data_IF_097674145822
#
_entry.id   IF_097674145822
#
_cell.length_a   1.000
_cell.length_b   1.000
_cell.length_c   1.000
_cell.angle_alpha   90.00
_cell.angle_beta   90.00
_cell.angle_gamma   90.00
#
_symmetry.space_group_name_H-M   'P 1'
#
loop_
_entity.id
_entity.type
_entity.pdbx_description
1 polymer ?
#
# COMPACT_ATOMS: atom_id res chain seq x y z
N UNK A 1 29.03 9.84 1.47
CA UNK A 1 29.06 9.40 -0.02
C UNK A 1 27.57 9.95 0.05
N UNK A 2 26.84 10.37 -1.17
CA UNK A 2 25.82 10.77 -1.26
C UNK A 2 25.23 9.81 -2.25
N UNK A 3 24.41 8.80 -1.43
CA UNK A 3 23.32 7.67 -1.88
C UNK A 3 22.69 8.08 -3.13
N UNK A 4 22.97 7.92 -4.29
CA UNK A 4 23.12 8.97 -5.49
C UNK A 4 21.77 8.60 -5.63
N UNK A 5 21.36 9.80 -6.22
CA UNK A 5 19.36 10.49 -6.14
C UNK A 5 18.59 9.50 -7.11
N UNK A 6 19.56 8.70 -8.03
CA UNK A 6 19.08 7.51 -8.96
C UNK A 6 18.52 6.25 -8.23
N UNK A 7 19.55 6.03 -7.02
CA UNK A 7 19.22 4.63 -5.66
C UNK A 7 17.82 4.79 -5.63
N UNK A 8 17.39 6.11 -5.08
CA UNK A 8 16.31 6.34 -4.13
C UNK A 8 14.81 6.35 -5.73
N UNK A 9 15.03 6.69 -6.59
CA UNK A 9 13.90 6.65 -7.84
C UNK A 9 13.92 4.87 -8.03
N UNK A 10 15.20 4.05 -8.02
CA UNK A 10 15.13 2.77 -8.35
C UNK A 10 14.37 2.42 -7.25
N UNK A 11 14.70 2.34 -6.06
CA UNK A 11 13.94 1.89 -4.71
C UNK A 11 12.07 1.87 -5.02
N UNK A 12 11.87 3.23 -5.02
CA UNK A 12 10.86 3.68 -5.32
C UNK A 12 9.96 2.92 -6.45
N UNK A 13 10.41 2.43 -7.62
CA UNK A 13 10.42 1.59 -9.07
C UNK A 13 10.28 0.24 -8.43
N UNK A 14 11.26 -0.20 -7.46
CA UNK A 14 11.22 -1.39 -7.27
C UNK A 14 10.17 -1.77 -6.15
N UNK A 15 9.72 -1.11 -5.46
CA UNK A 15 8.74 -1.25 -4.38
C UNK A 15 7.14 -0.94 -5.21
N UNK A 16 7.11 -0.15 -6.28
CA UNK A 16 6.02 -0.44 -6.96
C UNK A 16 5.79 -1.16 -7.96
N UNK A 17 6.60 -2.01 -8.60
CA UNK A 17 6.57 -2.96 -9.29
C UNK A 17 5.90 -4.24 -8.34
N UNK A 18 6.75 -4.22 -6.85
CA UNK A 18 6.26 -5.46 -6.12
C UNK A 18 5.03 -5.78 -5.51
N UNK A 19 4.55 -4.45 -5.21
CA UNK A 19 3.08 -3.77 -4.89
C UNK A 19 2.21 -4.35 -5.85
N UNK A 20 2.20 -3.99 -7.22
CA UNK A 20 1.37 -4.03 -7.94
C UNK A 20 1.73 -5.85 -8.72
N UNK A 21 2.70 -6.67 -8.24
CA UNK A 21 2.95 -8.07 -8.35
C UNK A 21 1.79 -9.07 -7.15
N UNK A 22 1.84 -8.35 -6.25
CA UNK A 22 1.21 -8.53 -5.18
C UNK A 22 -0.18 -8.86 -4.64
N UNK A 23 -0.78 -7.34 -5.44
CA UNK A 23 -1.92 -6.78 -6.05
C UNK A 23 -2.50 -7.78 -6.86
N UNK A 24 -1.96 -7.80 -7.96
CA UNK A 24 -2.54 -8.82 -9.25
C UNK A 24 -2.19 -10.15 -8.53
N UNK A 25 -1.22 -10.68 -7.87
CA UNK A 25 -1.47 -12.45 -7.37
C UNK A 25 -2.31 -12.26 -6.13
N UNK A 26 -3.07 -11.16 -6.37
CA UNK A 26 -4.47 -11.29 -4.31
C UNK A 26 -3.49 -11.72 -3.40
N UNK A 27 -2.27 -11.10 -2.87
CA UNK A 27 -1.35 -11.29 -2.21
C UNK A 27 -1.56 -10.10 -1.03
N UNK A 28 -3.06 -10.09 -0.34
CA UNK A 28 -3.26 -8.55 0.31
C UNK A 28 -2.50 -8.70 0.95
N UNK A 29 -2.11 -9.00 2.42
CA UNK A 29 -1.59 -9.61 3.55
C UNK A 29 -0.07 -9.13 3.44
N UNK A 30 0.82 -9.69 2.77
CA UNK A 30 2.06 -8.97 1.62
C UNK A 30 1.89 -7.52 1.14
N UNK A 31 1.08 -7.48 0.91
CA UNK A 31 0.50 -5.76 -0.28
C UNK A 31 0.67 -5.01 1.16
N UNK A 32 -0.10 -5.31 1.98
CA UNK A 32 0.11 -3.99 2.93
C UNK A 32 1.25 -3.60 3.59
N UNK A 33 2.12 -4.79 3.52
CA UNK A 33 3.22 -4.25 4.17
C UNK A 33 4.59 -3.18 2.80
N UNK A 34 4.26 -3.50 1.41
CA UNK A 34 5.05 -3.06 0.75
C UNK A 34 3.82 -1.59 0.40
N UNK A 35 2.72 -1.53 0.88
CA UNK A 35 2.08 -0.29 0.70
C UNK A 35 2.60 0.62 1.53
N UNK A 36 2.83 0.45 2.97
CA UNK A 36 3.32 1.05 3.85
C UNK A 36 4.66 1.60 3.66
N UNK A 37 5.50 0.82 2.85
CA UNK A 37 6.94 0.75 2.60
C UNK A 37 7.11 2.07 1.61
N UNK A 38 6.04 1.98 0.33
CA UNK A 38 6.04 2.98 -0.45
C UNK A 38 5.60 4.37 0.10
N UNK A 39 4.24 4.17 0.71
CA UNK A 39 3.98 5.50 1.78
C UNK A 39 5.09 6.17 2.29
N UNK A 40 6.20 5.35 3.19
CA UNK A 40 7.37 6.09 3.21
C UNK A 40 8.16 7.09 2.68
N UNK A 41 8.30 6.09 1.32
CA UNK A 41 9.49 6.51 0.33
C UNK A 41 8.72 8.10 -0.51
N UNK A 42 7.30 8.08 -0.43
CA UNK A 42 7.14 9.07 -1.12
C UNK A 42 6.79 10.55 -0.07
N UNK A 43 7.10 10.01 1.43
CA UNK A 43 7.16 11.30 2.23
C UNK A 43 8.37 12.46 1.97
N UNK A 44 9.36 11.93 1.59
CA UNK A 44 10.82 12.65 1.17
C UNK A 44 11.04 12.56 -0.56
N UNK A 45 10.00 13.38 -1.12
CA UNK A 45 10.25 13.31 -2.19
C UNK A 45 10.84 14.18 -3.01
N UNK A 46 11.56 15.05 -1.96
CA UNK A 46 12.45 16.05 -2.73
C UNK A 46 13.98 15.36 -3.25
N UNK A 47 14.26 14.07 -2.70
CA UNK A 47 15.20 13.26 -2.92
C UNK A 47 15.06 12.59 -3.77
N UNK A 48 14.35 12.66 -4.52
CA UNK A 48 13.61 11.82 -5.54
C UNK A 48 13.89 12.96 -7.22
N UNK A 49 14.08 12.19 -7.93
CA UNK A 49 14.06 12.68 -9.64
C UNK A 49 13.32 12.57 -10.28
N UNK A 50 12.14 11.53 -10.22
CA UNK A 50 10.87 11.27 -10.70
C UNK A 50 9.91 12.54 -10.97
N UNK A 51 9.51 12.27 -12.32
CA UNK A 51 8.65 13.53 -12.63
C UNK A 51 7.65 14.22 -11.52
N UNK A 52 7.24 15.10 -11.13
CA UNK A 52 6.43 15.54 -9.90
C UNK A 52 4.90 14.43 -10.47
N UNK A 53 4.74 14.21 -11.62
CA UNK A 53 3.13 13.78 -12.29
C UNK A 53 3.01 12.36 -11.51
N UNK A 54 4.08 11.73 -11.69
CA UNK A 54 4.16 10.32 -11.30
C UNK A 54 4.18 10.10 -9.67
N UNK A 55 5.08 10.95 -8.87
CA UNK A 55 4.82 10.96 -7.65
C UNK A 55 3.44 11.21 -7.07
N UNK A 56 2.61 12.10 -8.01
CA UNK A 56 1.43 12.64 -7.76
C UNK A 56 0.44 11.36 -8.10
N UNK A 57 0.44 10.77 -9.32
CA UNK A 57 -0.22 9.77 -9.29
C UNK A 57 0.18 8.30 -8.05
N UNK A 58 1.17 8.07 -7.95
CA UNK A 58 1.51 6.87 -6.75
C UNK A 58 1.46 7.26 -5.58
N UNK A 59 0.73 8.39 -5.43
CA UNK A 59 0.06 9.13 -4.31
C UNK A 59 -1.32 9.06 -4.01
N UNK A 60 -1.72 8.91 -5.19
CA UNK A 60 -3.45 9.03 -5.64
C UNK A 60 -3.76 7.78 -5.85
N UNK A 61 -2.63 6.67 -6.36
CA UNK A 61 -2.61 5.37 -6.17
C UNK A 61 -3.12 4.79 -4.47
N UNK A 62 -1.83 5.05 -3.91
CA UNK A 62 -1.67 4.45 -2.58
C UNK A 62 -3.14 5.19 -1.86
N UNK A 63 -3.56 6.07 -1.46
CA UNK A 63 -4.56 6.62 -1.38
C UNK A 63 -5.78 5.63 -1.23
N UNK A 64 -5.90 5.16 -2.56
CA UNK A 64 -7.46 4.29 -3.55
C UNK A 64 -7.08 3.00 -2.60
N UNK A 65 -5.85 2.52 -2.45
CA UNK A 65 -5.54 1.26 -1.88
C UNK A 65 -5.79 0.97 -0.47
N UNK A 66 -5.66 2.47 0.36
CA UNK A 66 -5.85 2.71 1.63
C UNK A 66 -7.32 2.76 1.92
N UNK A 67 -7.87 3.43 0.80
CA UNK A 67 -9.33 3.39 0.95
C UNK A 67 -9.97 1.91 0.94
N UNK A 68 -9.68 1.08 0.01
CA UNK A 68 -10.10 -0.34 -0.17
C UNK A 68 -9.93 -1.12 1.06
N UNK A 69 -8.72 -1.09 1.56
CA UNK A 69 -8.48 -1.71 2.46
C UNK A 69 -9.20 -1.27 3.95
N UNK A 70 -9.69 -0.25 3.84
CA UNK A 70 -10.74 0.20 4.89
C UNK A 70 -11.84 -0.37 4.69
N UNK A 71 -12.56 -0.45 3.83
CA UNK A 71 -13.64 -1.10 3.57
C UNK A 71 -13.46 -2.96 3.56
N UNK A 72 -12.39 -3.29 3.25
CA UNK A 72 -12.42 -4.58 3.66
C UNK A 72 -12.09 -5.10 5.26
N UNK A 73 -11.56 -4.01 6.14
CA UNK A 73 -11.87 -3.95 7.38
C UNK A 73 -13.13 -3.61 8.17
N UNK A 74 -14.03 -2.99 7.39
CA UNK A 74 -15.52 -3.32 7.52
C UNK A 74 -16.17 -3.89 7.34
N UNK A 75 -15.52 -4.66 6.45
CA UNK A 75 -16.46 -6.34 6.12
C UNK A 75 -16.01 -7.16 7.18
N UNK A 76 -14.97 -7.01 7.40
CA UNK A 76 -14.43 -8.16 8.79
C UNK A 76 -14.74 -8.08 9.94
N UNK A 77 -15.22 -6.62 10.28
CA UNK A 77 -15.91 -6.60 11.61
C UNK A 77 -17.24 -6.76 11.43
N UNK A 78 -18.04 -6.24 10.48
CA UNK A 78 -19.73 -7.14 10.34
C UNK A 78 -19.25 -8.51 10.64
N UNK A 79 -18.43 -8.71 9.75
CA UNK A 79 -18.66 -11.08 9.67
C UNK A 79 -18.14 -11.37 11.21
N UNK A 80 -17.53 -10.71 11.87
CA UNK A 80 -16.84 -10.85 13.66
C UNK A 80 -18.42 -10.59 13.99
N UNK A 81 -19.45 -9.38 13.83
CA UNK A 81 -20.35 -9.35 14.58
C UNK A 81 -21.25 -10.58 14.34
N UNK A 82 -21.04 -11.09 13.22
CA UNK A 82 -22.09 -12.59 13.02
C UNK A 82 -21.55 -13.51 13.56
N UNK A 83 -20.29 -13.90 13.55
CA UNK A 83 -19.40 -14.96 14.75
C UNK A 83 -19.91 -15.01 15.52
N UNK A 84 -20.10 -13.42 16.67
CA UNK A 84 -20.37 -13.32 18.11
C UNK A 84 -21.63 -14.15 18.29
N UNK A 85 -22.83 -13.51 17.11
CA UNK A 85 -24.10 -13.78 17.22
C UNK A 85 -24.76 -15.22 16.66
N UNK A 86 -23.76 -16.14 16.57
CA UNK A 86 -23.72 -17.31 15.98
C UNK A 86 -22.91 -18.39 17.66
N UNK A 87 -22.20 -17.83 17.96
CA UNK A 87 -21.58 -18.05 19.69
C UNK A 87 -23.45 -18.23 20.57
N UNK A 88 -24.00 -17.50 20.46
CA UNK A 88 -25.29 -17.37 20.76
C UNK A 88 -25.78 -18.80 21.14
N UNK A 89 -25.88 -19.71 19.97
CA UNK A 89 -26.31 -21.01 20.06
C UNK A 89 -25.48 -22.07 20.57
N UNK A 90 -24.37 -21.59 21.50
CA UNK A 90 -23.90 -22.73 21.93
C UNK A 90 -24.14 -22.78 23.34
#
# INVERSE_FOLDING_TARGET
>A
MPQSKNEQDKKVLSVVQELSQLLIGYKYDEAWGKAGELSGLLKNTESLTLPSYMLDMLKQHLKSYYYQQEQVNKSHKAQLAIGHKLEDFQ
#
